data_IF_589566264043
#
_entry.id   IF_589566264043
#
_cell.length_a   1.000
_cell.length_b   1.000
_cell.length_c   1.000
_cell.angle_alpha   90.00
_cell.angle_beta   90.00
_cell.angle_gamma   90.00
#
_symmetry.space_group_name_H-M   'P 1'
#
loop_
_entity.id
_entity.type
_entity.pdbx_description
1 polymer ?
#
# COMPACT_ATOMS: atom_id res chain seq x y z
N UNK A 1 9.31 13.30 9.28
CA UNK A 1 10.93 12.13 9.40
C UNK A 1 10.61 10.63 9.17
N UNK A 2 11.52 10.10 8.25
CA UNK A 2 11.51 8.22 7.87
C UNK A 2 10.61 7.51 9.10
N UNK A 3 10.13 6.49 8.78
CA UNK A 3 9.82 5.79 9.83
C UNK A 3 10.21 4.72 10.02
N UNK A 4 10.91 4.10 11.69
CA UNK A 4 11.60 3.03 11.50
C UNK A 4 11.29 1.72 11.59
N UNK A 5 12.61 0.91 11.73
CA UNK A 5 11.73 -0.52 12.04
C UNK A 5 10.80 -0.86 13.25
N UNK A 6 10.89 -0.23 14.28
CA UNK A 6 9.52 -0.54 15.36
C UNK A 6 8.19 -0.18 15.06
N UNK A 7 8.18 0.95 14.20
CA UNK A 7 6.91 1.40 13.28
C UNK A 7 6.28 0.37 12.92
N UNK A 8 6.59 -0.61 12.00
CA UNK A 8 6.50 -1.66 11.14
C UNK A 8 6.41 -2.86 12.16
N UNK A 9 6.80 -3.20 13.11
CA UNK A 9 6.99 -3.92 14.18
C UNK A 9 5.63 -4.13 14.87
N UNK A 10 4.68 -4.60 14.18
CA UNK A 10 3.19 -4.44 14.94
C UNK A 10 2.23 -5.50 13.86
N UNK A 11 1.22 -6.19 15.05
CA UNK A 11 -0.04 -6.44 14.14
C UNK A 11 -0.11 -6.10 12.90
N UNK A 12 -0.74 -6.34 11.60
CA UNK A 12 -0.46 -5.86 10.51
C UNK A 12 -2.23 -4.94 10.73
N UNK A 13 -3.45 -5.32 11.56
CA UNK A 13 -4.23 -4.51 11.56
C UNK A 13 -4.08 -2.89 12.01
N UNK A 14 -2.83 -3.58 13.61
CA UNK A 14 -2.72 -1.93 14.14
C UNK A 14 -1.79 -0.94 13.17
N UNK A 15 -0.93 -1.79 12.69
CA UNK A 15 0.09 -1.07 11.70
C UNK A 15 -0.83 -0.83 10.37
N UNK A 16 -2.00 -1.20 10.07
CA UNK A 16 -3.07 -0.67 8.53
C UNK A 16 -3.49 0.78 9.17
N UNK A 17 -4.19 0.95 10.24
CA UNK A 17 -4.46 1.80 10.60
C UNK A 17 -3.36 2.83 10.64
N UNK A 18 -2.72 3.06 11.76
CA UNK A 18 -1.23 4.06 11.92
C UNK A 18 -0.53 4.08 10.74
N UNK A 19 -0.61 3.83 9.88
CA UNK A 19 -0.49 4.15 8.21
C UNK A 19 -1.32 5.04 7.41
N UNK A 20 -2.35 5.10 7.83
CA UNK A 20 -3.03 5.84 7.39
C UNK A 20 -2.74 7.23 7.40
N UNK A 21 -2.76 8.39 6.82
CA UNK A 21 -2.16 9.92 7.11
C UNK A 21 -0.90 10.02 6.96
N UNK A 22 0.31 8.53 7.09
CA UNK A 22 1.57 8.84 6.85
C UNK A 22 1.92 8.69 5.13
N UNK A 23 3.20 9.65 4.84
CA UNK A 23 3.18 9.92 3.41
C UNK A 23 4.15 8.63 2.77
N UNK A 24 3.79 8.37 1.53
CA UNK A 24 4.85 7.63 1.01
C UNK A 24 5.47 8.26 0.21
N UNK A 25 6.50 7.96 0.02
CA UNK A 25 7.83 8.92 -0.79
C UNK A 25 8.20 7.63 -2.00
N UNK A 26 8.61 8.31 -3.02
CA UNK A 26 8.95 7.29 -4.32
C UNK A 26 9.88 8.30 -4.78
N UNK A 27 11.20 8.07 -5.08
CA UNK A 27 11.92 8.73 -5.89
C UNK A 27 11.83 8.00 -7.02
N UNK A 28 12.09 8.74 -8.35
CA UNK A 28 11.67 8.57 -9.60
C UNK A 28 12.66 9.44 -10.21
N UNK A 29 13.91 8.79 -11.26
CA UNK A 29 14.93 9.98 -11.88
C UNK A 29 15.46 11.17 -11.32
N UNK A 30 15.54 11.21 -9.94
CA UNK A 30 15.67 12.34 -9.04
C UNK A 30 14.41 13.08 -8.75
N UNK A 31 13.53 12.61 -8.72
CA UNK A 31 12.45 13.36 -8.64
C UNK A 31 11.35 12.64 -7.21
N UNK A 32 11.13 13.09 -6.20
CA UNK A 32 10.19 12.72 -5.20
C UNK A 32 9.05 12.74 -5.41
N UNK A 33 7.91 12.02 -5.64
CA UNK A 33 6.78 11.47 -5.39
C UNK A 33 6.31 11.48 -3.88
N UNK A 34 4.96 12.50 -3.31
CA UNK A 34 4.68 12.16 -2.43
C UNK A 34 3.13 11.86 -2.73
N UNK A 35 2.41 10.72 -2.00
CA UNK A 35 1.34 10.44 -1.22
C UNK A 35 1.41 9.93 -0.06
N UNK A 36 0.02 10.84 0.16
CA UNK A 36 -0.55 10.34 1.57
C UNK A 36 -1.59 9.37 1.57
N UNK A 37 -1.41 7.97 2.25
CA UNK A 37 -1.60 6.99 2.82
C UNK A 37 -3.20 7.34 2.86
N UNK A 38 -4.60 6.73 2.24
CA UNK A 38 -5.90 6.67 2.65
C UNK A 38 -6.35 5.33 2.65
N UNK A 39 -6.02 4.61 2.05
CA UNK A 39 -6.65 3.21 2.45
C UNK A 39 -5.20 2.12 2.10
N UNK A 40 -5.87 1.12 3.28
CA UNK A 40 -4.99 -0.08 3.38
C UNK A 40 -5.76 -0.80 4.09
N UNK A 41 -5.28 -2.20 3.70
CA UNK A 41 -6.01 -3.78 3.92
C UNK A 41 -4.98 -4.72 4.71
N UNK A 42 -5.37 -5.18 6.17
CA UNK A 42 -4.62 -6.18 6.67
C UNK A 42 -4.80 -7.23 6.38
N UNK A 43 -3.24 -8.13 6.52
CA UNK A 43 -3.44 -9.88 5.88
C UNK A 43 -2.47 -10.73 6.77
N UNK A 44 -2.62 -11.30 7.60
CA UNK A 44 -2.50 -11.86 8.61
C UNK A 44 -2.32 -13.62 7.97
N UNK A 45 -1.34 -13.65 7.59
CA UNK A 45 -0.57 -15.08 6.95
C UNK A 45 -1.20 -15.93 7.50
N UNK A 46 -0.81 -16.86 7.98
CA UNK A 46 -1.29 -18.42 8.23
C UNK A 46 -2.87 -18.86 8.41
N UNK A 47 -3.42 -18.30 9.18
CA UNK A 47 -4.84 -17.87 9.56
C UNK A 47 -5.96 -16.81 8.86
N UNK A 48 -5.03 -16.16 7.66
CA UNK A 48 -6.17 -15.69 6.88
C UNK A 48 -6.27 -16.02 5.17
N UNK A 49 -7.34 -16.88 4.90
CA UNK A 49 -7.73 -17.36 3.61
C UNK A 49 -7.22 -16.13 2.76
N UNK A 50 -7.31 -15.10 2.30
CA UNK A 50 -7.06 -14.50 1.64
C UNK A 50 -5.51 -13.80 1.61
N UNK A 51 -4.93 -14.24 2.85
CA UNK A 51 -3.67 -13.63 2.68
C UNK A 51 -2.99 -15.13 1.61
N UNK A 52 -1.82 -15.04 0.87
CA UNK A 52 -1.38 -15.76 -0.40
C UNK A 52 0.09 -16.52 0.67
N UNK A 53 -0.01 -15.89 2.38
CA UNK A 53 0.48 -17.50 2.83
C UNK A 53 -0.18 -18.30 4.14
N UNK A 54 -1.63 -18.24 3.41
CA UNK A 54 -2.54 -18.68 4.12
C UNK A 54 -2.18 -20.31 4.48
N UNK A 55 -2.10 -21.16 5.70
CA UNK A 55 -1.94 -22.16 5.92
C UNK A 55 0.02 -22.62 5.99
N UNK A 56 0.53 -21.50 6.24
CA UNK A 56 2.26 -21.51 6.11
C UNK A 56 2.73 -21.57 5.27
N UNK A 57 2.03 -21.19 4.00
CA UNK A 57 2.69 -21.51 2.56
C UNK A 57 3.99 -19.99 2.18
N UNK A 58 4.88 -21.20 2.19
CA UNK A 58 6.06 -20.53 1.78
C UNK A 58 7.05 -20.62 0.08
N UNK A 59 6.83 -20.03 -0.37
CA UNK A 59 7.46 -19.97 -1.61
C UNK A 59 8.46 -18.85 -1.91
N UNK A 60 8.84 -18.80 -3.46
CA UNK A 60 9.38 -18.13 -3.67
C UNK A 60 8.79 -16.69 -3.73
N UNK A 61 7.66 -16.65 -4.27
CA UNK A 61 6.71 -15.66 -4.93
C UNK A 61 6.45 -14.77 -3.00
N UNK A 62 6.08 -15.94 -2.28
CA UNK A 62 5.94 -15.27 -0.81
C UNK A 62 6.83 -15.25 0.53
N UNK A 63 8.23 -15.51 -0.76
CA UNK A 63 9.31 -15.12 0.79
C UNK A 63 9.19 -13.79 1.71
N UNK A 64 9.34 -12.95 0.41
CA UNK A 64 9.12 -11.27 0.94
C UNK A 64 8.29 -11.00 2.33
N UNK A 65 6.97 -12.37 2.41
CA UNK A 65 5.89 -11.87 3.48
C UNK A 65 6.96 -12.38 4.56
N UNK A 66 7.53 -13.05 5.07
CA UNK A 66 8.24 -13.58 5.92
C UNK A 66 9.53 -13.11 6.21
N UNK A 67 10.22 -11.94 5.98
CA UNK A 67 10.88 -10.86 6.02
C UNK A 67 10.71 -9.92 7.02
N UNK A 68 12.08 -8.97 7.61
CA UNK A 68 12.07 -8.01 8.56
C UNK A 68 10.56 -6.85 8.12
N UNK A 69 10.27 -6.63 9.36
CA UNK A 69 8.82 -5.52 9.22
C UNK A 69 9.42 -4.58 8.34
N UNK A 70 8.51 -3.53 7.95
CA UNK A 70 9.27 -1.97 6.98
C UNK A 70 9.99 -3.10 5.64
N UNK A 71 9.90 -4.27 5.37
CA UNK A 71 10.09 -4.93 3.72
C UNK A 71 9.19 -4.49 3.17
N UNK A 72 9.11 -4.33 1.81
CA UNK A 72 8.20 -4.32 0.86
C UNK A 72 8.17 -5.92 0.04
N UNK A 73 6.62 -5.94 -0.31
CA UNK A 73 6.32 -6.91 -1.27
C UNK A 73 5.43 -6.69 -1.59
N UNK A 74 6.06 -6.40 -3.39
CA UNK A 74 5.15 -6.53 -4.79
C UNK A 74 5.61 -7.69 -5.52
N UNK A 75 3.79 -7.79 -5.54
CA UNK A 75 3.29 -8.81 -6.04
C UNK A 75 2.83 -8.61 -7.86
N UNK A 76 2.75 -9.36 -8.84
CA UNK A 76 2.23 -9.25 -10.10
C UNK A 76 0.68 -9.55 -9.87
N UNK A 77 -0.04 -9.19 -10.39
CA UNK A 77 -1.42 -9.34 -10.82
C UNK A 77 -1.82 -9.22 -12.23
N UNK A 78 -2.76 -10.13 -12.31
CA UNK A 78 -3.77 -10.17 -14.24
C UNK A 78 -2.74 -9.62 -15.27
N UNK A 79 -1.56 -10.44 -15.34
CA UNK A 79 -0.18 -10.10 -16.24
C UNK A 79 0.48 -8.91 -16.90
N UNK A 80 -0.70 -7.80 -16.10
CA UNK A 80 -0.19 -6.55 -16.63
C UNK A 80 0.30 -5.88 -15.08
N UNK A 81 -0.07 -5.75 -13.72
CA UNK A 81 -0.50 -4.47 -12.90
C UNK A 81 0.78 -5.08 -11.28
N UNK A 82 0.73 -4.66 -10.86
CA UNK A 82 1.51 -5.03 -9.25
C UNK A 82 0.02 -4.25 -7.99
N UNK A 83 0.63 -4.93 -7.22
CA UNK A 83 0.20 -4.37 -5.55
C UNK A 83 1.11 -4.35 -5.07
N UNK A 84 1.25 -3.26 -3.99
CA UNK A 84 2.43 -2.84 -2.73
C UNK A 84 2.11 -3.01 -1.80
N UNK A 85 2.76 -3.94 -0.85
CA UNK A 85 2.43 -4.33 0.61
C UNK A 85 3.99 -3.79 1.29
N UNK A 86 3.21 -3.62 2.83
CA UNK A 86 4.82 -3.08 3.49
C UNK A 86 4.78 -4.21 4.60
N UNK A 87 5.50 -5.10 5.36
CA UNK A 87 5.37 -6.35 5.72
C UNK A 87 5.42 -5.93 7.34
N UNK A 88 5.00 -6.54 8.48
CA UNK A 88 4.96 -6.00 9.48
C UNK A 88 5.51 -6.87 10.49
N UNK A 89 5.06 -7.46 11.68
CA UNK A 89 5.39 -7.72 12.87
C UNK A 89 6.57 -8.29 13.35
N UNK A 90 6.86 -9.33 12.59
CA UNK A 90 8.47 -10.12 12.97
C UNK A 90 8.62 -10.98 11.97
N UNK A 91 10.15 -10.61 11.74
CA UNK A 91 10.79 -11.61 10.68
C UNK A 91 10.47 -13.23 11.04
N UNK A 92 9.89 -13.99 9.81
CA UNK A 92 9.52 -15.10 10.44
C UNK A 92 7.80 -15.28 10.52
N UNK A 93 7.20 -14.13 10.66
CA UNK A 93 5.99 -13.92 10.73
C UNK A 93 5.18 -13.22 9.64
N UNK A 94 4.28 -14.05 8.79
CA UNK A 94 3.87 -13.71 7.15
C UNK A 94 2.71 -12.68 7.70
N UNK A 95 2.97 -11.25 8.30
CA UNK A 95 2.01 -10.50 8.11
C UNK A 95 2.14 -9.26 7.21
N UNK A 96 1.38 -8.60 7.02
CA UNK A 96 1.61 -7.11 6.06
C UNK A 96 0.35 -6.63 5.80
N UNK A 97 0.67 -5.06 4.96
CA UNK A 97 0.01 -4.00 5.10
C UNK A 97 -0.33 -3.89 3.52
N UNK A 98 -1.06 -3.88 2.75
CA UNK A 98 -1.25 -4.02 1.04
C UNK A 98 -1.77 -1.96 1.63
N UNK A 99 -1.52 -1.62 0.54
CA UNK A 99 -1.51 -0.13 0.07
C UNK A 99 -2.28 0.00 -0.84
N UNK A 100 -4.26 0.47 -0.56
CA UNK A 100 -4.91 0.31 -1.69
C UNK A 100 -4.50 1.80 -2.16
N UNK A 101 -4.52 2.62 -1.68
CA UNK A 101 -4.98 4.11 -2.56
C UNK A 101 -4.10 5.54 -1.41
N UNK A 102 -3.60 6.42 -2.66
CA UNK A 102 -2.69 7.30 -2.20
C UNK A 102 -3.92 8.78 -2.81
N UNK A 103 -3.50 9.70 -1.51
CA UNK A 103 -4.16 11.58 -2.21
C UNK A 103 -2.69 11.57 -2.31
N UNK A 104 -2.69 12.24 -3.76
CA UNK A 104 -1.18 12.74 -4.67
C UNK A 104 -0.95 13.84 -3.27
N UNK A 105 0.35 14.37 -2.94
CA UNK A 105 0.64 15.63 -2.63
C UNK A 105 1.58 16.44 -3.55
N UNK A 106 2.73 15.47 -3.94
CA UNK A 106 4.06 16.10 -4.40
C UNK A 106 4.12 16.00 -6.05
N UNK A 107 4.41 16.60 -6.99
CA UNK A 107 4.64 16.20 -8.40
C UNK A 107 3.97 15.67 -8.98
N UNK A 108 2.64 15.80 -8.94
CA UNK A 108 1.06 15.73 -9.39
C UNK A 108 1.31 14.93 -10.50
N UNK A 109 2.20 16.32 -11.43
CA UNK A 109 1.91 16.10 -13.24
C UNK A 109 2.96 15.15 -13.54
N UNK A 110 3.89 14.69 -12.28
CA UNK A 110 4.99 13.42 -13.06
C UNK A 110 3.88 12.21 -12.51
N UNK A 111 3.19 11.92 -11.83
CA UNK A 111 2.47 10.81 -10.90
C UNK A 111 1.06 10.88 -12.43
N UNK A 112 0.71 11.65 -12.90
CA UNK A 112 -0.05 12.04 -14.05
C UNK A 112 0.58 11.56 -15.29
N UNK A 113 1.47 11.77 -15.91
CA UNK A 113 2.21 11.14 -16.77
C UNK A 113 2.54 9.54 -16.83
N UNK A 114 3.25 9.58 -15.40
CA UNK A 114 3.84 7.44 -15.49
C UNK A 114 2.47 6.87 -15.17
N UNK A 115 0.74 7.67 -14.66
CA UNK A 115 -0.01 6.53 -14.81
C UNK A 115 -0.94 6.82 -15.91
N UNK A 116 -1.16 8.40 -17.07
CA UNK A 116 -2.15 8.03 -18.37
C UNK A 116 -1.03 8.77 -19.22
N UNK A 117 0.45 9.05 -19.41
CA UNK A 117 1.16 9.78 -20.07
C UNK A 117 0.18 11.05 -20.65
N UNK A 118 -0.19 11.97 -19.97
CA UNK A 118 -0.66 13.35 -19.52
C UNK A 118 -0.40 13.89 -18.77
N UNK A 119 -0.53 15.54 -19.15
CA UNK A 119 -0.23 16.62 -17.98
C UNK A 119 -1.38 16.58 -17.21
N UNK A 120 -1.68 16.78 -15.97
CA UNK A 120 -2.82 16.94 -14.71
C UNK A 120 -3.43 17.78 -15.41
N UNK A 121 -3.15 18.67 -15.68
CA UNK A 121 -4.34 19.51 -16.46
C UNK A 121 -5.22 19.03 -17.22
N UNK A 122 -4.86 18.19 -18.64
CA UNK A 122 -5.35 17.14 -19.86
C UNK A 122 -6.20 16.39 -18.74
N UNK A 123 -6.44 16.07 -17.61
CA UNK A 123 -7.09 14.64 -17.03
C UNK A 123 -8.43 15.28 -16.72
N UNK A 124 -9.29 14.65 -17.36
CA UNK A 124 -10.99 14.71 -17.04
C UNK A 124 -11.06 14.39 -15.59
N UNK A 125 -12.26 14.78 -15.05
CA UNK A 125 -12.55 14.71 -13.68
C UNK A 125 -12.49 12.81 -13.01
N UNK A 126 -12.61 12.50 -13.52
CA UNK A 126 -12.87 10.69 -13.34
C UNK A 126 -11.18 9.93 -13.48
N UNK A 127 -10.50 10.74 -14.38
CA UNK A 127 -9.06 10.58 -14.18
C UNK A 127 -8.53 10.94 -13.36
N UNK A 128 -9.05 12.15 -12.62
CA UNK A 128 -8.06 12.94 -11.40
C UNK A 128 -8.88 12.44 -9.94
N UNK A 129 -9.49 12.01 -10.22
CA UNK A 129 -10.11 11.21 -9.07
C UNK A 129 -9.09 9.64 -8.82
N UNK A 130 -9.15 8.84 -9.73
CA UNK A 130 -8.73 7.69 -9.97
C UNK A 130 -6.84 7.71 -10.47
N UNK A 131 -6.72 9.03 -10.53
CA UNK A 131 -5.19 8.44 -10.25
C UNK A 131 -4.42 7.53 -9.84
N UNK A 132 -4.36 7.73 -8.20
CA UNK A 132 -4.24 6.61 -7.46
C UNK A 132 -5.05 6.07 -6.61
N UNK A 133 -5.97 5.69 -6.88
CA UNK A 133 -7.37 5.21 -6.18
C UNK A 133 -7.43 4.00 -6.37
N UNK A 134 -6.58 2.90 -5.82
CA UNK A 134 -6.56 1.42 -5.76
C UNK A 134 -5.02 0.79 -6.08
N UNK A 135 -4.87 -0.28 -6.01
CA UNK A 135 -3.29 -0.73 -5.65
C UNK A 135 -2.66 -0.83 -7.18
N UNK A 136 -3.55 -1.28 -7.65
CA UNK A 136 -2.83 -1.09 -9.18
C UNK A 136 -2.37 0.31 -9.66
N UNK A 137 -3.57 1.18 -9.77
CA UNK A 137 -3.19 2.63 -9.90
C UNK A 137 -2.25 3.16 -9.72
N UNK A 138 -2.09 3.09 -7.46
CA UNK A 138 -0.89 3.86 -7.22
C UNK A 138 0.24 3.44 -7.44
N UNK A 139 0.30 2.05 -8.34
CA UNK A 139 1.66 1.29 -8.22
C UNK A 139 2.17 1.84 -9.80
N UNK A 140 1.33 2.12 -10.73
CA UNK A 140 1.46 2.48 -11.84
C UNK A 140 1.67 4.73 -11.87
N UNK A 141 1.24 4.86 -10.99
CA UNK A 141 1.50 6.29 -10.71
C UNK A 141 3.06 6.81 -10.11
N UNK A 142 3.28 5.63 -9.15
CA UNK A 142 4.37 5.85 -8.58
C UNK A 142 5.70 5.13 -8.84
N UNK A 143 5.54 4.27 -10.37
CA UNK A 143 6.39 3.64 -10.92
C UNK A 143 6.73 3.08 -9.63
N UNK A 144 5.93 2.07 -8.91
CA UNK A 144 6.43 0.95 -8.58
C UNK A 144 5.95 -0.67 -9.06
N UNK A 145 7.13 -1.25 -8.91
CA UNK A 145 6.99 -2.74 -10.30
C UNK A 145 7.80 -3.57 -9.18
N UNK A 146 8.11 -4.40 -10.11
CA UNK A 146 8.90 -5.70 -9.54
C UNK A 146 10.82 -5.53 -8.78
N UNK A 147 11.42 -4.72 -9.24
CA UNK A 147 11.84 -4.15 -8.64
C UNK A 147 11.84 -3.80 -6.85
N UNK A 148 10.91 -3.08 -7.06
CA UNK A 148 10.53 -2.57 -5.31
C UNK A 148 10.33 -3.72 -4.40
N UNK A 149 10.90 -5.41 -5.27
CA UNK A 149 9.98 -6.45 -4.13
C UNK A 149 11.26 -6.48 -3.46
N UNK A 150 11.44 -7.01 -1.98
CA UNK A 150 12.30 -6.95 -0.77
C UNK A 150 13.14 -5.58 -0.65
N UNK A 151 12.59 -4.43 -0.94
CA UNK A 151 12.94 -2.81 -0.80
C UNK A 151 12.98 -2.75 0.85
N UNK A 152 14.02 -2.43 1.29
CA UNK A 152 14.17 -1.72 2.86
C UNK A 152 13.77 -0.54 2.83
N UNK A 153 11.99 -0.38 3.71
CA UNK A 153 11.73 0.74 3.40
C UNK A 153 11.99 2.06 4.43
N UNK A 154 12.76 1.41 5.44
CA UNK A 154 14.19 1.90 6.66
C UNK A 154 15.18 2.59 5.99
N UNK A 155 15.73 1.49 5.11
CA UNK A 155 17.41 2.37 4.74
C UNK A 155 17.38 3.13 3.61
N UNK A 156 16.08 2.15 2.73
CA UNK A 156 15.91 3.30 0.57
C UNK A 156 15.66 4.83 0.96
N UNK A 157 16.33 5.05 -0.29
CA UNK A 157 16.83 6.20 -0.62
C UNK A 157 15.86 6.59 -1.35
N UNK A 158 15.09 5.80 -2.20
CA UNK A 158 14.21 5.89 -2.67
C UNK A 158 12.36 5.53 -3.09
N UNK A 159 12.75 4.36 -2.03
CA UNK A 159 11.18 4.12 -1.42
C UNK A 159 11.30 4.35 0.45
N UNK A 160 10.02 4.54 0.99
CA UNK A 160 9.88 5.06 2.20
C UNK A 160 8.51 5.52 2.50
N UNK A 161 8.79 5.75 3.83
CA UNK A 161 7.24 6.02 4.36
C UNK A 161 7.73 7.14 5.32
N UNK A 162 7.06 8.66 5.28
CA UNK A 162 7.31 9.12 6.18
C UNK A 162 6.12 9.73 7.07
N UNK A 163 6.34 10.35 8.27
CA UNK A 163 5.36 10.84 9.44
C UNK A 163 5.43 12.31 9.15
N UNK A 164 4.40 12.43 8.96
CA UNK A 164 4.16 14.49 9.10
C UNK A 164 3.13 14.53 10.30
N UNK A 165 3.20 13.82 11.09
CA UNK A 165 2.23 14.32 12.55
C UNK A 165 0.64 14.42 11.78
N UNK A 166 0.28 14.08 10.71
CA UNK A 166 -1.42 14.69 10.03
C UNK A 166 -2.47 13.68 10.81
N UNK A 167 -2.79 13.26 12.28
CA UNK A 167 -3.80 12.46 12.73
C UNK A 167 -4.89 13.19 12.95
N UNK A 168 -5.60 14.20 11.83
CA UNK A 168 -7.05 14.68 12.63
C UNK A 168 -8.00 14.27 11.21
N UNK A 169 -8.43 12.88 11.42
CA UNK A 169 -9.56 12.52 10.73
C UNK A 169 -9.92 11.06 11.35
N UNK A 170 -11.08 10.45 11.11
CA UNK A 170 -12.08 9.35 11.13
C UNK A 170 -11.91 8.21 10.50
N UNK A 171 -11.03 6.98 11.39
CA UNK A 171 -10.93 6.02 10.04
C UNK A 171 -12.15 4.84 10.42
N UNK A 172 -12.33 4.79 8.96
CA UNK A 172 -13.89 3.47 8.35
C UNK A 172 -13.08 2.38 8.16
N UNK A 173 -13.38 1.39 9.19
CA UNK A 173 -13.42 -0.38 9.21
C UNK A 173 -14.10 -0.72 8.38
N UNK A 174 -14.17 -1.87 7.48
CA UNK A 174 -15.00 -2.57 6.74
C UNK A 174 -14.34 -3.99 5.87
N UNK A 175 -15.08 -4.56 5.23
CA UNK A 175 -14.22 -5.50 4.18
C UNK A 175 -13.64 -5.45 3.24
N UNK A 176 -12.77 -6.15 3.04
CA UNK A 176 -11.92 -6.08 2.25
C UNK A 176 -12.12 -6.44 0.85
N UNK A 177 -11.14 -5.64 -0.26
CA UNK A 177 -12.13 -5.85 -1.90
C UNK A 177 -11.29 -6.92 -2.44
N UNK A 178 -11.91 -7.53 -3.18
CA UNK A 178 -11.73 -8.99 -4.11
C UNK A 178 -11.33 -9.74 -3.67
N UNK A 179 -11.83 -10.41 -2.44
CA UNK A 179 -11.23 -11.56 -1.53
C UNK A 179 -12.52 -12.82 -0.99
N UNK A 180 -14.11 -12.17 -2.42
CA UNK A 180 -14.77 -12.85 -2.27
C UNK A 180 -14.61 -14.84 -2.66
N UNK A 181 -13.65 -15.14 -2.80
CA UNK A 181 -12.96 -16.44 -2.61
C UNK A 181 -12.41 -16.78 -1.17
N UNK A 182 -12.44 -16.03 -0.10
CA UNK A 182 -11.59 -16.39 0.72
C UNK A 182 -12.49 -16.56 2.25
N UNK A 183 -13.76 -17.10 1.80
CA UNK A 183 -14.64 -17.78 2.59
C UNK A 183 -14.90 -16.95 3.83
N UNK A 184 -14.67 -17.36 5.16
CA UNK A 184 -14.77 -16.61 6.35
C UNK A 184 -14.01 -15.39 6.55
N UNK A 185 -13.16 -15.47 5.83
CA UNK A 185 -12.50 -14.21 5.74
C UNK A 185 -12.45 -13.27 4.78
N UNK A 186 -13.61 -13.26 4.57
CA UNK A 186 -14.31 -11.74 3.43
C UNK A 186 -14.89 -10.66 4.32
N UNK A 187 -15.76 -11.60 5.24
CA UNK A 187 -16.42 -10.74 6.27
C UNK A 187 -15.64 -9.82 7.23
N UNK A 188 -14.20 -10.39 7.62
CA UNK A 188 -13.20 -9.42 8.32
C UNK A 188 -13.20 -8.16 8.28
N UNK A 189 -13.24 -7.67 9.15
CA UNK A 189 -13.24 -5.89 8.72
C UNK A 189 -11.68 -5.49 8.97
N UNK A 190 -10.66 -5.80 7.99
CA UNK A 190 -9.60 -5.75 7.36
C UNK A 190 -9.21 -4.67 6.75
N UNK A 191 -10.16 -4.11 6.38
CA UNK A 191 -9.73 -2.64 5.55
C UNK A 191 -10.20 -1.60 5.98
N UNK A 192 -9.28 -0.23 6.35
CA UNK A 192 -9.59 0.63 6.59
C UNK A 192 -8.87 1.79 5.68
N UNK A 193 -9.86 3.30 5.88
CA UNK A 193 -9.43 4.10 5.15
C UNK A 193 -10.30 5.46 5.55
N UNK A 194 -9.37 6.47 5.19
CA UNK A 194 -9.94 7.93 5.84
C UNK A 194 -11.04 8.04 5.19
N UNK A 195 -12.20 8.74 6.61
CA UNK A 195 -13.33 8.95 6.19
C UNK A 195 -13.86 10.30 4.88
N UNK A 196 -14.65 9.77 4.06
CA UNK A 196 -14.97 11.28 2.99
C UNK A 196 -13.32 11.33 2.73
N UNK A 197 -12.38 10.57 2.77
CA UNK A 197 -11.29 11.39 1.48
C UNK A 197 -11.59 10.78 0.38
N UNK A 198 -11.37 11.94 -1.05
CA UNK A 198 -11.90 12.06 -2.33
C UNK A 198 -11.11 10.39 -3.47
N UNK A 199 -9.68 9.97 -3.01
CA UNK A 199 -8.97 8.77 -3.55
C UNK A 199 -8.98 7.66 -3.00
N UNK A 200 -10.41 7.38 -1.84
CA UNK A 200 -10.28 6.29 -1.14
C UNK A 200 -11.54 5.19 -2.88
N UNK A 201 -10.40 4.34 -3.27
CA UNK A 201 -10.89 3.10 -3.77
C UNK A 201 -12.28 2.94 -3.90
N UNK A 202 -13.04 1.95 -2.82
CA UNK A 202 -14.06 1.64 -3.04
C UNK A 202 -14.89 2.52 -1.84
N UNK A 203 -15.87 2.79 -1.80
CA UNK A 203 -16.98 3.49 -0.52
C UNK A 203 -18.13 2.44 0.20
#
# INVERSE_FOLDING_TARGET
MRLTRDFYAKDARVLAKELLGKVLVREVDGIKLKGKIVETEAYIGAIDKASHAYGGRRTKRTEPLYGKPGISYVYFIYGKYFCFNIISKTEGEAEGVLIRALEPLENINLISKLRFNKEFEELNNYQRKNITSGPSKLCMAFNINRDNNWEDLCESSSLYVEDVFYNDFEIIETVRVGIDYAEEARDFLWRYYIKDNAFVSVK
#
